data_IF_976153463909
#
_entry.id   IF_976153463909
#
_cell.length_a   1.000
_cell.length_b   1.000
_cell.length_c   1.000
_cell.angle_alpha   90.00
_cell.angle_beta   90.00
_cell.angle_gamma   90.00
#
_symmetry.space_group_name_H-M   'P 1'
#
loop_
_entity.id
_entity.type
_entity.pdbx_description
1 polymer ?
#
# COMPACT_ATOMS: atom_id res chain seq x y z
N UNK A 1 -29.60 8.44 -3.99
CA UNK A 1 -28.55 7.96 -3.06
C UNK A 1 -27.59 8.74 -2.69
N UNK A 2 -27.92 9.28 -1.52
CA UNK A 2 -26.55 10.19 -0.61
C UNK A 2 -24.74 9.72 -0.50
N UNK A 3 -24.17 10.24 -1.29
CA UNK A 3 -22.65 9.42 -0.62
C UNK A 3 -22.15 10.59 0.21
N UNK A 4 -21.68 9.88 1.03
CA UNK A 4 -20.89 10.81 1.62
C UNK A 4 -19.70 9.69 2.53
N UNK A 5 -18.71 10.78 1.78
CA UNK A 5 -16.99 9.93 1.50
C UNK A 5 -16.16 10.01 3.02
N UNK A 6 -16.95 10.81 3.73
CA UNK A 6 -15.99 11.87 4.81
C UNK A 6 -16.73 11.16 6.43
N UNK A 7 -17.38 10.23 5.90
CA UNK A 7 -18.19 9.25 7.72
C UNK A 7 -16.74 8.70 8.48
N UNK A 8 -17.16 8.46 9.69
CA UNK A 8 -16.28 7.68 10.32
C UNK A 8 -16.27 5.94 10.00
N UNK A 9 -17.33 5.62 9.74
CA UNK A 9 -17.50 4.58 8.38
C UNK A 9 -16.33 4.63 7.38
N UNK A 10 -16.45 5.45 6.89
CA UNK A 10 -15.98 5.09 5.04
C UNK A 10 -14.22 5.61 6.03
N UNK A 11 -13.64 6.57 6.96
CA UNK A 11 -12.45 6.56 7.21
C UNK A 11 -11.90 4.97 7.91
N UNK A 12 -12.42 4.52 8.61
CA UNK A 12 -12.28 3.36 8.78
C UNK A 12 -12.28 2.06 8.37
N UNK A 13 -13.34 2.19 7.07
CA UNK A 13 -12.88 1.09 6.21
C UNK A 13 -11.41 1.66 5.19
N UNK A 14 -10.89 2.53 4.98
CA UNK A 14 -9.94 3.14 3.99
C UNK A 14 -8.67 3.01 4.68
N UNK A 15 -8.80 2.96 6.39
CA UNK A 15 -7.65 2.44 7.03
C UNK A 15 -7.42 1.16 7.19
N UNK A 16 -8.35 0.23 7.63
CA UNK A 16 -8.09 -1.35 7.22
C UNK A 16 -8.15 -1.49 6.05
N UNK A 17 -8.47 -1.39 4.52
CA UNK A 17 -7.88 -1.76 3.56
C UNK A 17 -6.74 -1.66 2.92
N UNK A 18 -5.76 -0.11 4.04
CA UNK A 18 -4.92 -0.30 3.95
C UNK A 18 -3.84 -0.96 4.87
N UNK A 19 -4.20 -1.44 5.76
CA UNK A 19 -3.55 -2.39 6.69
C UNK A 19 -3.36 -3.34 5.68
N UNK A 20 -4.23 -4.08 5.09
CA UNK A 20 -3.98 -5.33 4.19
C UNK A 20 -3.52 -5.41 3.52
N UNK A 21 -3.15 -4.16 2.77
CA UNK A 21 -2.09 -3.77 1.68
C UNK A 21 -1.13 -3.69 1.94
N UNK A 22 -0.73 -3.13 3.13
CA UNK A 22 0.67 -3.06 3.79
C UNK A 22 1.21 -4.22 4.33
N UNK A 23 0.23 -5.24 4.86
CA UNK A 23 0.61 -6.34 5.69
C UNK A 23 1.63 -6.78 4.79
N UNK A 24 1.01 -7.18 3.60
CA UNK A 24 2.42 -8.19 2.86
C UNK A 24 2.97 -8.00 1.74
N UNK A 25 3.04 -6.27 1.64
CA UNK A 25 4.07 -5.18 1.03
C UNK A 25 5.23 -4.78 1.17
N UNK A 26 6.13 -5.76 0.58
CA UNK A 26 7.59 -5.14 1.07
C UNK A 26 8.44 -3.48 1.19
N UNK A 27 9.49 -3.74 1.98
CA UNK A 27 9.65 -2.05 3.13
C UNK A 27 11.00 -1.82 1.68
N UNK A 28 10.31 -2.24 0.63
CA UNK A 28 11.14 -1.82 -0.50
C UNK A 28 11.55 -0.16 -1.31
N UNK A 29 10.73 0.30 -0.50
CA UNK A 29 10.49 1.89 -0.95
C UNK A 29 11.53 2.68 -1.47
N UNK A 30 13.06 2.70 -1.09
CA UNK A 30 14.06 3.21 -1.13
C UNK A 30 14.62 3.02 -2.91
N UNK A 31 14.55 1.61 -2.53
CA UNK A 31 14.75 1.01 -4.16
C UNK A 31 13.45 0.68 -4.99
N UNK A 32 12.67 1.18 -4.68
CA UNK A 32 11.66 1.05 -5.80
C UNK A 32 11.60 2.09 -6.64
N UNK A 33 11.87 2.27 -8.07
CA UNK A 33 11.47 2.99 -8.81
C UNK A 33 10.40 3.90 -8.70
N UNK A 34 9.35 3.61 -8.30
CA UNK A 34 7.75 4.32 -8.12
C UNK A 34 8.21 5.01 -6.78
N UNK A 35 9.31 4.94 -6.08
CA UNK A 35 9.11 5.86 -4.59
C UNK A 35 9.16 6.91 -5.09
N UNK A 36 8.08 7.64 -4.54
CA UNK A 36 7.92 8.94 -4.22
C UNK A 36 6.70 9.61 -5.52
N UNK A 37 6.50 8.63 -6.76
CA UNK A 37 5.49 8.91 -7.04
C UNK A 37 4.16 7.95 -7.31
N UNK A 38 4.52 6.87 -5.85
CA UNK A 38 3.46 5.77 -5.54
C UNK A 38 2.15 6.01 -4.92
N UNK A 39 1.24 5.91 -6.21
CA UNK A 39 -0.08 6.14 -4.99
C UNK A 39 -0.40 5.05 -3.66
N UNK A 40 0.07 4.14 -3.48
CA UNK A 40 0.13 3.85 -2.80
C UNK A 40 0.76 4.41 -1.51
N UNK A 41 1.83 4.98 -1.38
CA UNK A 41 2.59 5.55 -0.11
C UNK A 41 1.89 6.97 -0.35
N UNK A 42 1.36 7.62 -1.18
CA UNK A 42 0.59 8.70 -0.91
C UNK A 42 -1.26 8.69 0.05
N UNK A 43 -1.60 7.22 -0.77
CA UNK A 43 -3.25 7.42 0.08
C UNK A 43 -2.73 6.88 1.30
N UNK A 44 -1.57 5.99 2.22
CA UNK A 44 -1.30 5.72 3.09
C UNK A 44 -0.36 6.94 4.20
N UNK A 45 -0.24 7.68 3.28
CA UNK A 45 0.39 8.65 4.33
C UNK A 45 -1.10 9.94 4.23
N UNK A 46 -1.95 9.97 3.50
CA UNK A 46 -2.80 10.75 3.48
C UNK A 46 -4.25 10.08 4.61
N UNK A 47 -4.85 8.92 4.16
CA UNK A 47 -5.15 8.07 4.93
C UNK A 47 -5.42 6.55 5.61
N UNK A 48 -4.07 6.24 5.18
CA UNK A 48 -3.58 5.15 6.45
C UNK A 48 -3.58 5.41 7.53
N UNK A 49 -3.46 4.33 8.58
CA UNK A 49 -2.98 4.07 9.98
C UNK A 49 -1.75 4.65 10.30
N UNK A 50 -1.04 5.92 11.01
CA UNK A 50 0.36 6.04 11.62
C UNK A 50 1.63 4.50 11.51
N UNK A 51 0.80 3.66 12.26
CA UNK A 51 1.52 2.45 12.53
C UNK A 51 1.00 1.46 11.86
N UNK A 52 1.42 -0.06 11.22
CA UNK A 52 1.22 -1.04 11.10
C UNK A 52 0.84 -2.08 12.04
N UNK A 53 0.43 -3.07 12.53
CA UNK A 53 0.26 -4.16 13.73
C UNK A 53 0.93 -5.64 13.10
N UNK A 54 1.20 -5.59 12.24
CA UNK A 54 1.58 -6.96 11.71
C UNK A 54 3.13 -7.15 11.81
N UNK A 55 3.74 -8.25 12.32
CA UNK A 55 5.30 -8.22 12.56
C UNK A 55 5.49 -9.47 12.43
N UNK A 56 4.66 -10.34 11.49
CA UNK A 56 4.63 -11.94 11.15
C UNK A 56 5.46 -12.02 9.93
N UNK A 57 6.04 -12.75 9.37
CA UNK A 57 6.51 -12.97 8.28
C UNK A 57 6.00 -12.78 6.73
N UNK A 58 6.25 -11.64 6.31
CA UNK A 58 5.84 -11.14 4.78
C UNK A 58 5.84 -12.57 3.93
N UNK A 59 5.06 -12.53 2.78
CA UNK A 59 4.97 -12.97 1.81
C UNK A 59 6.09 -12.39 0.96
N UNK A 60 7.05 -13.12 0.15
CA UNK A 60 7.87 -12.51 -1.16
C UNK A 60 7.26 -13.58 -2.23
N UNK A 61 7.66 -12.90 -3.25
CA UNK A 61 7.32 -13.55 -4.58
C UNK A 61 8.44 -13.29 -5.38
N UNK A 62 8.97 -14.57 -6.35
CA UNK A 62 10.20 -14.32 -7.18
C UNK A 62 9.43 -13.65 -8.46
N UNK A 63 10.82 -12.40 -8.70
CA UNK A 63 10.77 -12.33 -10.03
C UNK A 63 10.58 -12.35 -11.17
N UNK A 64 9.47 -12.18 -11.50
CA UNK A 64 9.01 -12.82 -13.34
C UNK A 64 10.21 -11.98 -13.94
N UNK A 65 11.03 -12.67 -15.20
CA UNK A 65 11.42 -12.16 -16.38
C UNK A 65 10.53 -11.88 -17.54
N UNK A 66 9.91 -10.59 -17.21
CA UNK A 66 8.39 -10.19 -18.20
C UNK A 66 9.23 -9.15 -19.11
N UNK A 67 10.12 -10.12 -20.52
CA UNK A 67 10.54 -9.27 -21.28
C UNK A 67 11.79 -7.95 -20.82
N UNK A 68 12.80 -7.54 -22.14
CA UNK A 68 14.10 -7.09 -21.14
C UNK A 68 13.42 -5.41 -21.00
N UNK A 69 12.01 -5.09 -21.37
CA UNK A 69 12.14 -3.88 -20.85
C UNK A 69 10.89 -3.58 -19.76
N UNK A 70 10.52 -3.95 -19.44
CA UNK A 70 9.54 -4.05 -18.60
C UNK A 70 10.13 -4.37 -16.81
N UNK A 71 11.40 -4.48 -16.84
CA UNK A 71 12.17 -4.29 -15.32
C UNK A 71 12.30 -2.99 -15.09
N UNK A 72 12.03 -1.87 -15.78
CA UNK A 72 12.44 -0.62 -15.08
C UNK A 72 10.93 -0.10 -14.87
#
# INVERSE_FOLDING_TARGET
MKIKTSTPVAKKAREGVMEFLLMNHPLDCPICDQGGECDLQDQSMAFGSDRGRFTDMKRSVVDKILALWLRL
#
